data_IF_093370933006
#
_entry.id   IF_093370933006
#
_cell.length_a   1.000
_cell.length_b   1.000
_cell.length_c   1.000
_cell.angle_alpha   90.00
_cell.angle_beta   90.00
_cell.angle_gamma   90.00
#
_symmetry.space_group_name_H-M   'P 1'
#
loop_
_entity.id
_entity.type
_entity.pdbx_description
1 polymer ?
#
# COMPACT_ATOMS: atom_id res chain seq x y z
N UNK A 1 28.59 -50.70 -70.52
CA UNK A 1 27.80 -49.80 -71.57
C UNK A 1 26.89 -49.00 -70.72
N UNK A 2 26.79 -47.82 -70.96
CA UNK A 2 27.38 -46.83 -71.42
C UNK A 2 26.93 -44.93 -71.50
N UNK A 3 27.79 -44.11 -71.26
CA UNK A 3 27.88 -42.93 -71.37
C UNK A 3 26.51 -42.41 -70.59
N UNK A 4 26.42 -41.03 -69.94
CA UNK A 4 27.05 -39.78 -70.36
C UNK A 4 25.90 -38.69 -70.59
N UNK A 5 25.51 -37.55 -70.47
CA UNK A 5 26.21 -36.75 -69.56
C UNK A 5 24.94 -35.32 -69.67
N UNK A 6 24.66 -34.52 -68.44
CA UNK A 6 25.17 -33.02 -67.97
C UNK A 6 24.32 -32.39 -69.05
N UNK A 7 24.23 -31.18 -68.46
CA UNK A 7 23.76 -29.19 -68.58
C UNK A 7 22.38 -29.39 -68.16
N UNK A 8 21.66 -27.65 -67.82
CA UNK A 8 22.78 -26.86 -67.07
C UNK A 8 20.89 -25.89 -67.06
N UNK A 9 21.05 -24.81 -66.22
CA UNK A 9 20.81 -23.68 -66.09
C UNK A 9 19.50 -23.36 -66.02
N UNK A 10 18.85 -22.96 -64.96
CA UNK A 10 17.42 -21.97 -65.03
C UNK A 10 17.23 -20.62 -65.58
N UNK A 11 16.91 -19.49 -65.28
CA UNK A 11 16.02 -19.05 -64.13
C UNK A 11 14.41 -18.44 -64.56
N UNK A 12 13.56 -18.39 -63.85
CA UNK A 12 12.42 -16.96 -63.60
C UNK A 12 11.82 -16.57 -64.66
N UNK A 13 10.50 -16.36 -64.27
CA UNK A 13 9.76 -15.45 -64.48
C UNK A 13 8.96 -15.07 -65.86
N UNK A 14 7.84 -14.64 -65.72
CA UNK A 14 7.01 -13.54 -66.48
C UNK A 14 5.63 -14.27 -66.97
N UNK A 15 4.47 -14.25 -66.15
CA UNK A 15 3.83 -13.33 -66.12
C UNK A 15 2.56 -12.72 -66.86
N UNK A 16 1.57 -12.83 -66.87
CA UNK A 16 0.47 -11.66 -67.49
C UNK A 16 -0.51 -13.52 -68.28
N UNK A 17 -1.78 -13.48 -68.10
CA UNK A 17 -3.05 -12.77 -67.95
C UNK A 17 -4.35 -13.80 -67.88
N UNK A 18 -4.63 -12.93 -66.58
CA UNK A 18 -6.34 -13.04 -67.21
C UNK A 18 -7.36 -13.51 -68.11
N UNK A 19 -8.14 -14.50 -68.25
CA UNK A 19 -9.71 -14.72 -68.31
C UNK A 19 -10.36 -15.59 -68.00
N UNK A 20 -11.44 -15.87 -67.03
CA UNK A 20 -12.96 -16.46 -67.38
C UNK A 20 -13.42 -17.14 -66.01
N UNK A 21 -14.06 -16.03 -64.97
CA UNK A 21 -15.09 -16.02 -65.22
C UNK A 21 -15.85 -17.63 -64.84
N UNK A 22 -16.38 -17.86 -63.34
CA UNK A 22 -17.63 -18.02 -63.18
C UNK A 22 -17.83 -18.13 -61.84
N UNK A 23 -18.73 -16.95 -61.49
CA UNK A 23 -18.56 -16.49 -59.94
C UNK A 23 -20.25 -17.10 -59.80
N UNK A 24 -20.31 -17.94 -58.87
CA UNK A 24 -21.52 -18.31 -57.90
C UNK A 24 -21.46 -18.02 -56.63
N UNK A 25 -22.08 -17.06 -55.82
CA UNK A 25 -21.94 -16.39 -54.69
C UNK A 25 -22.71 -17.34 -53.46
N UNK A 26 -21.47 -17.86 -53.09
CA UNK A 26 -21.71 -18.55 -51.71
C UNK A 26 -20.52 -17.94 -50.58
N UNK A 27 -21.41 -16.52 -50.05
CA UNK A 27 -20.90 -15.61 -48.98
C UNK A 27 -19.63 -16.54 -47.93
N UNK A 28 -18.87 -15.79 -47.71
CA UNK A 28 -17.80 -15.34 -46.56
C UNK A 28 -17.90 -16.57 -45.31
N UNK A 29 -16.91 -16.80 -44.73
CA UNK A 29 -15.35 -16.00 -44.38
C UNK A 29 -14.85 -17.06 -43.35
N UNK A 30 -13.22 -17.01 -44.16
CA UNK A 30 -12.28 -17.94 -43.61
C UNK A 30 -11.16 -17.58 -43.80
N UNK A 31 -10.80 -15.89 -44.28
CA UNK A 31 -9.23 -15.71 -44.29
C UNK A 31 -9.39 -14.13 -43.77
N UNK A 32 -9.24 -14.71 -42.50
CA UNK A 32 -8.74 -13.73 -41.33
C UNK A 32 -8.36 -14.23 -40.21
N UNK A 33 -8.17 -15.83 -40.52
CA UNK A 33 -8.07 -16.80 -39.13
C UNK A 33 -6.13 -16.90 -39.34
N UNK A 34 -5.48 -16.95 -40.53
CA UNK A 34 -4.28 -17.31 -40.70
C UNK A 34 -2.58 -16.23 -40.56
N UNK A 35 -3.39 -14.98 -40.44
CA UNK A 35 -2.52 -13.92 -40.03
C UNK A 35 -3.02 -13.73 -38.53
N UNK A 36 -3.72 -14.15 -37.94
CA UNK A 36 -3.94 -13.62 -36.54
C UNK A 36 -2.94 -14.65 -35.47
N UNK A 37 -3.26 -16.32 -36.42
CA UNK A 37 -2.13 -17.06 -35.75
C UNK A 37 -0.81 -16.99 -35.68
N UNK A 38 -0.30 -16.52 -37.04
CA UNK A 38 1.26 -16.29 -36.82
C UNK A 38 1.53 -15.28 -35.69
N UNK A 39 0.73 -13.73 -35.96
CA UNK A 39 1.11 -12.88 -35.16
C UNK A 39 0.89 -13.32 -33.57
N UNK A 40 0.13 -14.15 -33.60
CA UNK A 40 -0.08 -14.57 -31.91
C UNK A 40 1.13 -15.53 -31.46
N UNK A 41 1.79 -16.46 -32.56
CA UNK A 41 3.04 -17.46 -32.30
C UNK A 41 4.02 -16.86 -32.19
N UNK A 42 3.90 -15.51 -33.19
CA UNK A 42 5.64 -14.61 -33.23
C UNK A 42 5.32 -14.01 -31.97
N UNK A 43 4.31 -13.41 -31.50
CA UNK A 43 3.91 -12.89 -29.79
C UNK A 43 4.10 -13.57 -28.79
N UNK A 44 3.79 -15.01 -29.11
CA UNK A 44 3.81 -15.72 -27.70
C UNK A 44 5.93 -16.49 -27.79
N UNK A 45 6.47 -16.73 -28.87
CA UNK A 45 7.62 -17.22 -29.24
C UNK A 45 8.44 -15.70 -29.36
N UNK A 46 8.18 -14.35 -28.93
CA UNK A 46 9.49 -13.73 -28.35
C UNK A 46 9.12 -14.10 -27.08
N UNK A 47 9.85 -14.73 -26.83
CA UNK A 47 10.94 -14.52 -26.11
C UNK A 47 10.88 -14.03 -24.65
N UNK A 48 10.10 -14.49 -23.34
CA UNK A 48 10.70 -13.98 -21.83
C UNK A 48 11.86 -13.40 -22.42
N UNK A 49 12.58 -12.44 -22.74
CA UNK A 49 13.67 -11.12 -22.17
C UNK A 49 13.82 -11.04 -20.74
N UNK A 50 14.91 -12.17 -20.31
CA UNK A 50 15.87 -11.92 -18.85
C UNK A 50 15.72 -10.22 -19.15
N UNK A 51 15.26 -9.90 -17.94
CA UNK A 51 15.39 -8.39 -17.74
C UNK A 51 16.81 -7.68 -18.27
N UNK A 52 16.70 -7.06 -19.30
CA UNK A 52 18.09 -6.40 -19.76
C UNK A 52 18.37 -5.75 -18.60
N UNK A 53 19.68 -6.65 -18.10
CA UNK A 53 20.50 -5.57 -17.11
C UNK A 53 20.96 -4.55 -17.21
N UNK A 54 20.34 -3.30 -17.32
CA UNK A 54 21.23 -2.41 -17.87
C UNK A 54 22.26 -1.50 -16.54
N UNK A 55 23.36 -1.13 -16.58
CA UNK A 55 23.69 -0.42 -15.66
C UNK A 55 23.52 0.31 -14.76
N UNK A 56 23.34 1.09 -13.70
CA UNK A 56 22.91 1.41 -12.58
C UNK A 56 22.32 3.11 -13.60
N UNK A 57 20.84 2.97 -13.94
CA UNK A 57 20.32 4.61 -14.37
C UNK A 57 19.94 4.90 -13.07
N UNK A 58 19.38 6.49 -12.75
CA UNK A 58 19.18 6.90 -11.51
C UNK A 58 17.48 7.05 -12.07
N UNK A 59 16.30 6.06 -11.18
CA UNK A 59 14.96 6.50 -11.66
C UNK A 59 14.77 8.24 -11.11
N UNK A 60 14.31 9.25 -12.03
CA UNK A 60 14.07 10.67 -11.36
C UNK A 60 12.91 10.16 -10.97
N UNK A 61 12.06 9.60 -11.04
CA UNK A 61 10.83 9.75 -10.57
C UNK A 61 10.54 9.36 -9.42
N UNK A 62 11.62 8.24 -8.74
CA UNK A 62 12.22 8.07 -7.69
C UNK A 62 12.48 8.97 -6.78
N UNK A 63 14.01 9.37 -7.44
CA UNK A 63 14.13 10.56 -6.29
C UNK A 63 13.45 11.66 -6.24
N UNK A 64 12.44 12.09 -6.84
CA UNK A 64 11.57 13.58 -6.94
C UNK A 64 10.68 13.35 -5.99
N UNK A 65 10.05 12.28 -5.52
CA UNK A 65 8.58 11.37 -4.71
C UNK A 65 9.84 11.39 -3.56
N UNK A 66 11.05 10.77 -3.41
CA UNK A 66 11.47 11.00 -2.09
C UNK A 66 11.72 12.13 -1.34
N UNK A 67 12.73 13.14 -2.51
CA UNK A 67 12.68 14.54 -2.01
C UNK A 67 11.68 15.10 -1.55
N UNK A 68 10.45 14.89 -2.22
CA UNK A 68 9.37 15.49 -2.05
C UNK A 68 8.48 14.84 -0.58
N UNK A 69 8.71 13.49 -0.56
CA UNK A 69 8.71 13.30 1.17
C UNK A 69 9.64 13.47 1.61
N UNK A 70 10.75 13.53 1.63
CA UNK A 70 11.51 14.13 2.72
C UNK A 70 11.65 15.62 3.45
N UNK A 71 10.84 16.43 1.82
CA UNK A 71 10.05 17.92 2.54
C UNK A 71 9.09 18.27 3.66
N UNK A 72 8.30 17.37 3.45
CA UNK A 72 7.16 17.19 3.57
C UNK A 72 7.09 16.16 5.22
N UNK A 73 8.01 15.51 5.71
CA UNK A 73 8.30 15.18 6.69
C UNK A 73 9.18 16.22 7.22
N UNK A 74 10.05 16.89 6.79
CA UNK A 74 10.65 18.23 7.55
C UNK A 74 9.61 19.11 7.92
N UNK A 75 8.48 19.37 7.12
CA UNK A 75 7.46 20.78 7.57
C UNK A 75 6.77 19.96 8.38
N UNK A 76 6.01 18.76 8.55
CA UNK A 76 5.06 17.89 9.60
C UNK A 76 5.99 18.07 10.59
N UNK A 77 7.33 18.27 11.14
CA UNK A 77 8.19 17.98 12.19
C UNK A 77 8.59 19.31 12.64
N UNK A 78 8.41 19.95 12.20
CA UNK A 78 8.82 21.70 11.53
C UNK A 78 7.12 22.42 12.46
N UNK A 79 6.34 22.17 11.91
CA UNK A 79 5.05 22.15 12.79
C UNK A 79 4.36 21.68 13.82
N UNK A 80 4.98 20.30 14.04
CA UNK A 80 4.90 19.81 15.40
C UNK A 80 5.67 20.41 16.40
N UNK A 81 6.76 20.85 16.39
CA UNK A 81 7.79 21.84 17.25
C UNK A 81 6.70 23.07 17.96
N UNK A 82 5.92 23.79 16.38
CA UNK A 82 4.87 24.91 17.19
C UNK A 82 3.92 23.96 17.71
N UNK A 83 3.08 23.05 17.56
CA UNK A 83 1.99 22.99 18.17
C UNK A 83 2.21 22.42 20.22
N UNK A 84 1.62 23.25 21.15
CA UNK A 84 1.60 22.57 22.66
C UNK A 84 0.68 21.57 22.83
N UNK A 85 1.05 20.62 23.84
CA UNK A 85 0.18 19.66 24.31
C UNK A 85 -1.18 19.26 23.99
N UNK A 86 -0.84 18.48 22.61
CA UNK A 86 -2.41 18.21 21.87
C UNK A 86 -1.86 16.52 21.46
N UNK A 87 -3.27 15.64 21.65
CA UNK A 87 -3.44 14.71 21.24
C UNK A 87 -2.78 14.13 19.95
N UNK A 88 -3.58 14.88 18.78
CA UNK A 88 -2.69 14.92 17.43
C UNK A 88 -1.36 15.12 17.56
N UNK A 89 -0.98 15.97 17.90
CA UNK A 89 0.35 15.82 17.71
C UNK A 89 1.10 14.68 18.22
N UNK A 90 1.41 14.18 18.90
CA UNK A 90 1.89 13.06 19.45
C UNK A 90 0.87 11.67 18.58
N UNK A 91 0.05 11.55 18.16
CA UNK A 91 -0.38 10.57 17.32
C UNK A 91 0.37 10.64 15.85
N UNK A 92 0.69 11.84 15.33
CA UNK A 92 1.73 12.25 14.10
C UNK A 92 2.87 11.85 14.72
N UNK A 93 3.55 12.51 15.44
CA UNK A 93 4.85 12.09 15.89
C UNK A 93 5.52 11.05 16.13
N UNK A 94 4.68 10.24 16.62
CA UNK A 94 4.96 8.49 16.83
C UNK A 94 5.12 7.87 15.45
N UNK A 95 4.19 8.09 14.42
CA UNK A 95 3.63 8.12 12.80
C UNK A 95 4.73 8.67 11.88
N UNK A 96 5.72 9.66 12.36
CA UNK A 96 6.76 10.39 11.55
C UNK A 96 8.12 9.54 11.91
N UNK A 97 7.90 9.11 13.18
CA UNK A 97 9.74 8.08 13.00
C UNK A 97 10.08 7.24 12.39
N UNK A 98 9.08 6.54 12.33
CA UNK A 98 9.11 4.98 11.10
C UNK A 98 9.39 5.66 9.45
N UNK A 99 8.65 6.66 9.34
CA UNK A 99 8.65 6.83 8.14
C UNK A 99 9.84 7.97 7.99
N UNK A 100 10.86 8.40 9.03
CA UNK A 100 11.82 9.37 8.94
C UNK A 100 12.97 7.68 8.56
N UNK A 101 12.88 6.85 9.37
CA UNK A 101 13.83 5.59 9.15
C UNK A 101 13.52 5.23 7.41
N UNK A 102 12.22 5.18 6.88
CA UNK A 102 11.85 4.71 5.58
C UNK A 102 12.64 5.54 4.81
N UNK A 103 12.64 6.75 4.71
CA UNK A 103 13.16 7.91 4.12
C UNK A 103 14.86 8.01 3.76
N UNK A 104 15.37 7.66 5.40
CA UNK A 104 16.80 7.47 5.57
C UNK A 104 17.12 6.03 4.54
N UNK A 105 16.07 4.97 4.50
CA UNK A 105 16.63 3.59 3.99
C UNK A 105 16.57 3.90 2.47
N UNK A 106 15.82 4.49 2.05
CA UNK A 106 15.34 4.73 0.60
C UNK A 106 16.56 5.59 -0.05
N UNK A 107 17.34 6.50 0.83
CA UNK A 107 18.28 7.56 0.49
C UNK A 107 19.47 6.30 0.51
N UNK A 108 19.83 5.88 1.39
CA UNK A 108 20.48 4.43 1.56
C UNK A 108 20.45 3.43 0.53
N UNK A 109 19.72 3.21 -0.20
CA UNK A 109 19.28 2.31 -1.34
C UNK A 109 19.45 2.39 -2.54
N UNK A 110 19.10 4.19 -2.56
CA UNK A 110 19.75 4.54 -3.81
C UNK A 110 20.84 4.85 -3.83
N UNK A 111 21.36 5.28 -2.52
CA UNK A 111 23.34 5.35 -3.12
C UNK A 111 23.88 4.12 -3.71
N UNK A 112 23.12 2.99 -2.54
CA UNK A 112 24.10 1.49 -2.71
C UNK A 112 23.78 0.87 -3.94
N UNK A 113 22.49 1.30 -4.91
CA UNK A 113 22.28 0.87 -6.19
C UNK A 113 23.58 1.21 -7.14
N UNK A 114 23.67 2.57 -7.01
CA UNK A 114 24.69 3.08 -7.86
C UNK A 114 26.07 2.48 -7.48
N UNK A 115 26.85 2.25 -6.58
CA UNK A 115 28.19 1.21 -6.10
C UNK A 115 27.72 -0.12 -6.46
N UNK A 116 26.34 -0.22 -5.83
CA UNK A 116 26.56 -2.12 -5.95
C UNK A 116 26.32 -2.82 -7.82
N UNK A 117 26.70 -3.79 -8.11
CA UNK A 117 26.90 -4.65 -9.31
C UNK A 117 25.29 -5.47 -9.32
N UNK A 118 24.18 -4.88 -9.06
CA UNK A 118 23.00 -5.75 -9.28
C UNK A 118 22.26 -5.32 -10.26
N UNK A 119 22.70 -3.92 -10.73
CA UNK A 119 21.83 -3.57 -12.46
C UNK A 119 20.35 -2.52 -11.76
N UNK A 120 20.06 -2.30 -13.37
CA UNK A 120 18.79 -1.79 -12.95
C UNK A 120 18.09 -2.40 -13.95
N UNK A 121 16.52 -2.41 -13.80
CA UNK A 121 15.61 -2.73 -14.93
C UNK A 121 15.09 -1.40 -15.86
N UNK A 122 14.55 -1.72 -16.55
CA UNK A 122 13.74 -0.89 -17.47
C UNK A 122 12.42 0.14 -16.71
N UNK A 123 12.12 0.84 -16.27
CA UNK A 123 10.93 1.50 -15.95
C UNK A 123 9.84 1.07 -16.77
N UNK A 124 9.01 0.51 -16.06
CA UNK A 124 7.42 0.15 -16.67
C UNK A 124 6.30 0.55 -15.87
N UNK A 125 5.66 1.10 -16.71
CA UNK A 125 4.06 1.76 -16.18
C UNK A 125 3.26 0.92 -15.87
N UNK A 126 2.99 -0.52 -16.60
CA UNK A 126 2.27 -1.60 -16.58
C UNK A 126 1.80 -2.05 -15.02
N UNK A 127 0.98 -1.60 -14.53
CA UNK A 127 0.48 -2.83 -13.10
C UNK A 127 1.16 -3.83 -12.94
N UNK A 128 1.77 -3.95 -11.65
CA UNK A 128 2.53 -5.02 -11.29
C UNK A 128 1.28 -6.07 -10.75
N UNK A 129 0.89 -7.08 -11.65
CA UNK A 129 -0.19 -8.26 -11.03
C UNK A 129 1.35 -9.28 -10.28
N UNK A 130 1.15 -9.61 -8.94
CA UNK A 130 1.51 -10.72 -8.26
C UNK A 130 0.77 -11.98 -8.56
N UNK A 131 1.50 -12.88 -9.20
CA UNK A 131 0.84 -14.05 -9.82
C UNK A 131 1.17 -14.69 -8.53
N UNK A 132 0.18 -15.81 -8.30
CA UNK A 132 -0.09 -16.62 -6.89
C UNK A 132 1.42 -18.04 -7.42
N UNK A 133 1.79 -18.62 -6.50
CA UNK A 133 2.66 -19.14 -6.71
C UNK A 133 1.98 -21.11 -7.25
N UNK A 134 3.16 -21.72 -7.73
CA UNK A 134 2.42 -22.91 -8.40
C UNK A 134 2.07 -23.92 -6.53
N UNK A 135 0.76 -24.12 -6.46
CA UNK A 135 0.26 -25.38 -5.28
C UNK A 135 0.63 -23.81 -4.15
N UNK A 136 0.43 -22.99 -3.58
CA UNK A 136 0.50 -22.29 -3.03
C UNK A 136 -1.23 -21.78 -2.32
N UNK A 137 -1.84 -22.13 -1.59
CA UNK A 137 -2.95 -21.03 -1.34
C UNK A 137 -3.14 -19.62 -1.51
N UNK A 138 -4.71 -19.21 -1.12
CA UNK A 138 -4.41 -17.46 -1.03
C UNK A 138 -4.41 -17.23 0.69
N UNK A 139 -4.72 -18.36 1.74
CA UNK A 139 -4.26 -18.39 2.63
C UNK A 139 -2.62 -17.85 3.45
N UNK A 140 -1.80 -18.42 2.74
CA UNK A 140 -1.04 -18.35 2.57
C UNK A 140 0.55 -17.65 2.13
N UNK A 141 -0.31 -16.62 1.35
CA UNK A 141 0.47 -15.55 0.94
C UNK A 141 1.41 -14.89 1.81
N UNK A 142 1.06 -14.64 3.18
CA UNK A 142 1.69 -13.70 4.26
C UNK A 142 2.80 -14.44 4.56
N UNK A 143 2.98 -15.30 4.35
CA UNK A 143 4.48 -16.64 4.45
C UNK A 143 5.69 -15.99 3.28
N UNK A 144 4.80 -15.54 2.25
CA UNK A 144 5.89 -14.67 1.26
C UNK A 144 6.03 -13.12 1.08
N UNK A 145 5.45 -12.70 1.86
CA UNK A 145 5.16 -11.23 1.98
C UNK A 145 6.36 -10.39 1.86
N UNK A 146 7.47 -10.92 2.17
CA UNK A 146 8.86 -9.89 2.23
C UNK A 146 9.40 -10.07 0.57
N UNK A 147 9.29 -11.53 0.43
CA UNK A 147 9.73 -11.62 -0.82
C UNK A 147 8.89 -10.96 -2.34
N UNK A 148 7.50 -10.75 -2.04
CA UNK A 148 6.58 -10.28 -2.41
C UNK A 148 6.68 -8.85 -2.65
N UNK A 149 6.57 -8.45 -1.42
CA UNK A 149 7.08 -6.67 -1.33
C UNK A 149 8.46 -6.31 -1.89
N UNK A 150 9.60 -7.24 -1.83
CA UNK A 150 10.77 -6.80 -2.42
C UNK A 150 10.46 -7.12 -3.96
N UNK A 151 9.66 -8.18 -4.75
CA UNK A 151 9.31 -8.03 -6.23
C UNK A 151 8.58 -6.60 -5.88
N UNK A 152 7.69 -6.37 -5.47
CA UNK A 152 6.92 -5.01 -5.60
C UNK A 152 7.60 -3.86 -5.93
N UNK A 153 9.02 -3.35 -5.01
CA UNK A 153 9.79 -2.35 -4.71
C UNK A 153 10.76 -2.25 -5.78
N UNK A 154 11.41 -3.65 -6.58
CA UNK A 154 11.77 -3.99 -7.58
C UNK A 154 11.46 -3.41 -9.08
N UNK A 155 9.62 -3.48 -9.12
CA UNK A 155 9.11 -2.80 -9.95
C UNK A 155 9.27 -1.25 -9.93
N UNK A 156 8.89 -0.69 -8.98
CA UNK A 156 8.43 0.61 -8.98
C UNK A 156 9.50 1.65 -8.62
N UNK A 157 10.28 1.25 -8.05
CA UNK A 157 11.97 1.56 -7.67
C UNK A 157 12.96 1.49 -9.07
N UNK A 158 13.09 -0.09 -9.71
CA UNK A 158 13.81 -0.09 -10.56
C UNK A 158 15.06 -0.87 -10.65
N UNK A 159 15.15 -1.21 -9.21
CA UNK A 159 16.25 -1.28 -8.64
C UNK A 159 16.13 -3.04 -8.17
N UNK A 160 16.86 -3.93 -8.27
CA UNK A 160 17.17 -5.47 -8.39
C UNK A 160 17.73 -5.85 -6.97
N UNK A 161 18.31 -5.00 -6.48
CA UNK A 161 18.43 -4.91 -4.49
C UNK A 161 17.79 -5.35 -4.05
N UNK A 162 16.36 -4.98 -3.99
CA UNK A 162 15.46 -5.34 -3.19
C UNK A 162 15.13 -6.89 -3.42
N UNK A 163 15.36 -7.80 -4.97
CA UNK A 163 15.32 -9.20 -4.79
C UNK A 163 16.74 -10.17 -4.86
N UNK A 164 17.91 -8.85 -4.99
CA UNK A 164 18.87 -10.18 -4.68
C UNK A 164 19.52 -9.60 -3.41
N UNK A 165 19.14 -8.93 -2.87
CA UNK A 165 19.76 -8.95 -1.32
C UNK A 165 18.25 -8.85 -0.42
N UNK A 166 18.22 -10.17 0.25
CA UNK A 166 16.52 -9.94 1.30
C UNK A 166 16.36 -8.84 2.47
N UNK A 167 17.72 -8.64 2.66
CA UNK A 167 17.82 -7.64 3.87
C UNK A 167 17.18 -6.12 3.62
N UNK A 168 17.34 -5.70 2.29
CA UNK A 168 16.73 -4.61 1.90
C UNK A 168 15.22 -4.32 1.86
N UNK A 169 14.55 -5.61 1.39
CA UNK A 169 12.89 -5.89 0.98
C UNK A 169 12.49 -6.64 2.88
N UNK A 170 13.39 -6.91 3.74
CA UNK A 170 12.85 -6.93 5.13
C UNK A 170 12.85 -5.67 5.36
N UNK A 171 14.09 -4.78 5.91
CA UNK A 171 13.87 -3.60 6.16
C UNK A 171 12.60 -2.69 5.70
N UNK A 172 12.15 -2.15 4.27
CA UNK A 172 11.47 -2.02 3.85
C UNK A 172 10.19 -2.47 4.36
N UNK A 173 10.04 -3.62 4.56
CA UNK A 173 8.75 -4.57 4.49
C UNK A 173 8.61 -4.01 6.74
N UNK A 174 9.32 -4.37 6.98
CA UNK A 174 9.08 -3.74 8.95
C UNK A 174 8.93 -2.11 8.44
N UNK A 175 9.77 -1.34 8.02
CA UNK A 175 8.86 0.04 7.81
C UNK A 175 7.37 0.25 7.54
N UNK A 176 7.16 -0.56 6.40
CA UNK A 176 6.12 -0.42 5.86
C UNK A 176 4.78 -1.21 6.80
N UNK A 177 5.18 -2.13 7.27
CA UNK A 177 4.12 -2.66 8.09
C UNK A 177 4.16 -2.40 9.41
N UNK A 178 5.50 -1.72 9.91
CA UNK A 178 4.84 -0.92 11.66
C UNK A 178 3.95 0.39 11.08
N UNK A 179 4.39 1.45 9.93
CA UNK A 179 3.09 1.98 9.91
C UNK A 179 1.81 1.80 10.23
N UNK A 180 1.79 0.38 9.09
CA UNK A 180 0.23 0.06 9.00
C UNK A 180 -0.71 -0.31 10.57
N UNK A 181 0.37 -1.24 11.49
CA UNK A 181 -0.16 -1.34 12.85
C UNK A 181 -0.51 -0.12 13.56
N UNK A 182 0.92 0.23 13.54
CA UNK A 182 0.88 1.62 14.28
C UNK A 182 -0.34 2.65 14.00
N UNK A 183 -0.95 2.95 12.76
CA UNK A 183 -2.03 3.45 12.16
C UNK A 183 -3.26 3.10 12.99
N UNK A 184 -3.71 1.66 12.80
CA UNK A 184 -4.76 0.75 13.36
C UNK A 184 -4.87 1.36 14.69
N UNK A 185 -3.57 0.86 15.36
CA UNK A 185 -3.36 0.76 16.95
C UNK A 185 -3.87 2.50 17.60
N UNK A 186 -3.39 3.33 17.19
CA UNK A 186 -3.00 4.73 17.17
C UNK A 186 -4.01 5.26 16.82
N UNK A 187 -4.95 5.26 15.67
CA UNK A 187 -6.63 6.07 15.42
C UNK A 187 -7.37 5.31 16.37
N UNK A 188 -7.58 4.14 17.45
CA UNK A 188 -8.24 4.03 18.92
C UNK A 188 -7.99 4.84 19.61
N UNK A 189 -6.80 4.73 19.94
CA UNK A 189 -5.91 5.69 20.91
C UNK A 189 -6.50 7.63 20.67
N UNK A 190 -6.53 7.74 19.40
CA UNK A 190 -6.46 8.93 18.89
C UNK A 190 -8.84 9.84 18.94
N UNK A 191 -9.24 8.45 18.91
CA UNK A 191 -10.80 8.61 19.41
C UNK A 191 -11.30 8.80 20.60
N UNK A 192 -10.40 7.92 21.50
CA UNK A 192 -10.99 8.11 23.02
C UNK A 192 -10.18 9.37 23.26
N UNK A 193 -9.29 10.14 22.84
CA UNK A 193 -8.82 11.43 23.51
C UNK A 193 -10.09 12.97 22.70
N UNK A 194 -10.47 12.39 21.23
CA UNK A 194 -11.57 13.18 20.47
C UNK A 194 -12.40 13.04 21.58
N UNK A 195 -13.02 12.12 21.76
CA UNK A 195 -14.48 11.60 22.35
C UNK A 195 -14.20 12.39 23.84
N UNK A 196 -13.33 12.61 24.21
CA UNK A 196 -13.65 12.42 26.02
C UNK A 196 -13.34 14.23 25.71
N UNK A 197 -12.23 15.04 24.79
CA UNK A 197 -12.54 15.59 24.24
C UNK A 197 -14.05 17.27 24.39
N UNK A 198 -14.62 16.15 23.70
CA UNK A 198 -16.29 16.98 23.50
C UNK A 198 -16.88 16.49 25.10
N UNK A 199 -16.78 15.33 25.61
CA UNK A 199 -17.66 15.05 26.93
C UNK A 199 -17.08 15.79 28.00
N UNK A 200 -15.82 15.56 28.22
CA UNK A 200 -15.11 16.35 29.51
C UNK A 200 -14.01 17.02 29.00
N UNK A 201 -14.13 18.23 28.41
CA UNK A 201 -12.98 18.62 28.01
C UNK A 201 -11.90 19.55 29.54
N UNK A 202 -12.34 19.43 30.59
CA UNK A 202 -11.57 19.89 31.22
C UNK A 202 -10.65 19.10 31.47
N UNK A 203 -10.89 17.64 31.91
CA UNK A 203 -10.05 16.40 31.63
C UNK A 203 -9.17 16.81 31.49
N UNK A 204 -9.22 16.87 30.02
CA UNK A 204 -7.78 16.33 28.96
C UNK A 204 -6.64 17.16 28.78
N UNK A 205 -6.82 18.26 29.59
CA UNK A 205 -5.47 18.64 29.54
C UNK A 205 -4.30 18.39 30.89
N UNK A 206 -4.81 17.47 31.62
CA UNK A 206 -4.50 16.82 33.16
C UNK A 206 -4.12 15.10 32.38
N UNK A 207 -4.14 14.88 31.23
CA UNK A 207 -4.06 13.61 30.76
C UNK A 207 -2.31 12.79 30.20
N UNK A 208 -2.16 11.68 30.56
CA UNK A 208 -0.98 11.36 30.15
C UNK A 208 -0.84 11.35 28.79
N UNK A 209 -1.23 11.87 27.88
CA UNK A 209 -1.26 11.81 26.20
C UNK A 209 -0.09 10.83 25.86
N UNK A 210 0.95 11.21 25.69
CA UNK A 210 2.70 11.02 25.43
C UNK A 210 2.52 9.30 26.42
N UNK A 211 2.15 8.87 27.19
CA UNK A 211 2.24 7.78 27.68
C UNK A 211 1.19 6.47 27.83
N UNK A 212 0.17 7.03 26.85
CA UNK A 212 -0.97 6.43 26.30
C UNK A 212 -0.59 5.71 24.77
N UNK A 213 0.28 6.90 24.05
CA UNK A 213 0.62 6.48 22.96
C UNK A 213 2.27 5.73 22.85
N UNK A 214 2.78 6.14 24.39
CA UNK A 214 3.90 4.67 23.97
C UNK A 214 3.24 3.53 24.44
N UNK A 215 2.45 3.09 25.61
CA UNK A 215 1.97 1.91 25.99
C UNK A 215 1.44 1.19 24.33
N UNK A 216 0.96 2.20 23.54
CA UNK A 216 -0.25 1.66 22.72
C UNK A 216 0.76 1.25 21.56
N UNK A 217 2.07 1.68 21.38
CA UNK A 217 2.97 1.68 20.53
C UNK A 217 3.92 -0.14 20.27
N UNK A 218 3.81 -0.43 21.73
CA UNK A 218 4.69 -1.71 22.39
C UNK A 218 3.76 -2.85 21.51
N UNK A 219 2.26 -2.99 20.46
CA UNK A 219 2.07 -3.79 20.20
C UNK A 219 2.24 -3.69 19.02
N UNK A 220 1.76 -2.67 17.83
CA UNK A 220 2.52 -2.81 16.36
C UNK A 220 3.72 -3.38 16.60
N UNK A 221 4.43 -3.05 17.48
CA UNK A 221 6.39 -3.57 17.04
C UNK A 221 6.51 -4.84 17.33
N UNK A 222 5.42 -5.23 18.29
CA UNK A 222 5.46 -7.15 18.32
C UNK A 222 4.44 -7.76 17.21
N UNK A 223 3.51 -6.78 16.55
CA UNK A 223 2.94 -7.67 15.70
C UNK A 223 3.66 -7.34 14.18
N UNK A 224 4.04 -6.33 13.91
CA UNK A 224 5.57 -6.12 12.87
C UNK A 224 6.82 -7.43 13.16
N UNK A 225 6.94 -7.68 14.38
CA UNK A 225 7.95 -8.11 14.67
C UNK A 225 7.94 -9.64 13.79
N UNK A 226 6.31 -10.33 14.42
CA UNK A 226 5.86 -11.51 14.55
C UNK A 226 5.77 -11.38 12.68
N UNK A 227 4.73 -10.64 12.25
CA UNK A 227 5.13 -10.99 10.83
C UNK A 227 5.88 -11.04 9.93
N UNK A 228 6.98 -10.05 10.10
CA UNK A 228 8.63 -10.30 9.40
C UNK A 228 8.25 -11.29 9.85
N UNK A 229 8.81 -12.21 11.02
CA UNK A 229 8.95 -13.41 11.71
C UNK A 229 8.91 -14.43 10.53
N UNK A 230 7.36 -14.52 10.46
CA UNK A 230 6.64 -15.53 9.97
C UNK A 230 7.13 -15.77 8.02
N UNK A 231 7.35 -14.77 7.91
CA UNK A 231 7.69 -13.96 6.58
C UNK A 231 8.64 -14.72 5.97
N UNK A 232 9.77 -14.99 6.82
CA UNK A 232 11.46 -15.03 6.68
C UNK A 232 11.97 -16.24 7.16
N UNK A 233 10.92 -16.96 8.08
CA UNK A 233 11.42 -18.17 8.76
C UNK A 233 10.51 -19.33 8.44
N UNK A 234 10.80 -20.20 8.14
CA UNK A 234 10.04 -21.67 7.65
C UNK A 234 9.84 -22.04 9.37
N UNK A 235 8.30 -22.06 9.93
CA UNK A 235 7.63 -22.21 11.03
C UNK A 235 6.80 -23.42 10.63
N UNK A 236 6.12 -24.33 11.94
CA UNK A 236 5.38 -25.64 11.37
C UNK A 236 3.99 -25.04 11.19
N UNK A 237 3.14 -25.96 10.51
CA UNK A 237 1.63 -24.95 9.93
C UNK A 237 0.87 -24.85 10.73
N UNK A 238 0.91 -25.92 11.76
CA UNK A 238 -0.38 -25.19 12.96
C UNK A 238 0.47 -24.06 13.87
N UNK A 239 1.82 -23.82 13.87
CA UNK A 239 1.96 -22.23 14.66
C UNK A 239 2.29 -21.24 13.71
N UNK A 240 2.17 -21.50 12.09
CA UNK A 240 1.55 -20.40 11.32
C UNK A 240 0.18 -20.07 11.25
N UNK A 241 -0.77 -21.27 11.31
CA UNK A 241 -2.21 -20.83 11.50
C UNK A 241 -2.70 -20.25 12.38
N UNK A 242 -2.14 -20.54 14.06
CA UNK A 242 -2.42 -19.97 15.23
C UNK A 242 -1.92 -18.43 14.90
N UNK A 243 -0.87 -18.32 14.51
CA UNK A 243 -0.06 -16.73 14.68
C UNK A 243 -1.06 -16.02 13.46
N UNK A 244 -1.08 -16.22 12.48
CA UNK A 244 -1.89 -15.52 11.42
C UNK A 244 -3.22 -15.80 11.43
N UNK A 245 -4.12 -16.27 12.33
CA UNK A 245 -5.81 -16.37 12.62
C UNK A 245 -5.46 -14.61 13.71
N UNK A 246 -4.35 -15.14 14.63
CA UNK A 246 -4.43 -14.55 15.71
C UNK A 246 -4.10 -11.98 15.27
N UNK A 247 -3.36 -12.14 14.00
CA UNK A 247 -2.76 -11.36 13.24
C UNK A 247 -4.26 -10.99 12.40
N UNK A 248 -4.90 -11.30 11.68
CA UNK A 248 -5.60 -11.59 10.94
C UNK A 248 -7.41 -11.30 11.90
N UNK A 249 -7.64 -11.47 13.00
CA UNK A 249 -8.60 -11.48 13.82
C UNK A 249 -8.25 -10.06 14.75
N UNK A 250 -7.39 -10.35 14.77
CA UNK A 250 -6.79 -7.96 15.14
C UNK A 250 -7.21 -7.27 14.45
N UNK A 251 -6.93 -7.06 13.32
CA UNK A 251 -6.76 -6.31 12.31
C UNK A 251 -8.38 -5.94 12.10
N UNK A 252 -8.74 -7.42 11.72
CA UNK A 252 -10.14 -7.32 11.64
C UNK A 252 -11.26 -6.24 13.22
N UNK A 253 -10.86 -6.87 14.24
CA UNK A 253 -11.35 -6.49 15.63
C UNK A 253 -11.28 -4.71 15.80
N UNK A 254 -10.08 -4.41 15.40
CA UNK A 254 -9.20 -2.82 15.45
C UNK A 254 -10.15 -2.14 14.34
N UNK A 255 -10.14 -2.78 13.33
CA UNK A 255 -11.46 -2.26 11.87
C UNK A 255 -12.45 -2.03 12.61
N UNK A 256 -13.37 -2.99 13.22
CA UNK A 256 -14.73 -2.66 13.77
C UNK A 256 -14.43 -2.18 14.75
N UNK A 257 -13.87 -1.72 15.40
CA UNK A 257 -13.75 -0.70 16.76
C UNK A 257 -13.31 0.83 16.11
N UNK A 258 -12.52 0.64 15.23
CA UNK A 258 -12.96 2.01 14.21
C UNK A 258 -14.25 2.94 13.40
N UNK A 259 -14.90 1.86 12.87
CA UNK A 259 -15.49 1.77 12.27
C UNK A 259 -17.31 2.10 13.54
N UNK A 260 -16.83 1.62 14.65
CA UNK A 260 -17.87 1.55 16.04
C UNK A 260 -17.53 3.17 16.53
N UNK A 261 -16.00 3.51 16.43
CA UNK A 261 -15.37 4.92 17.15
C UNK A 261 -16.14 5.86 16.26
N UNK A 262 -16.24 5.67 15.29
CA UNK A 262 -16.38 6.68 13.92
C UNK A 262 -18.05 7.04 14.30
N UNK A 263 -19.30 5.89 14.18
CA UNK A 263 -20.20 5.99 14.20
C UNK A 263 -20.60 6.61 15.27
N UNK A 264 -19.96 6.41 16.54
CA UNK A 264 -20.28 6.97 17.95
C UNK A 264 -20.22 8.44 18.12
N UNK A 265 -18.81 8.84 16.96
CA UNK A 265 -18.78 10.19 16.90
C UNK A 265 -19.88 11.09 16.21
N UNK A 266 -20.78 10.60 15.54
CA UNK A 266 -21.67 11.16 14.70
C UNK A 266 -23.16 11.57 16.13
N UNK A 267 -23.07 10.81 17.51
CA UNK A 267 -23.93 11.40 18.67
C UNK A 267 -23.27 12.38 18.84
N UNK A 268 -21.64 12.74 19.11
CA UNK A 268 -21.32 13.75 19.83
C UNK A 268 -21.19 14.77 19.07
N UNK A 269 -21.51 15.15 17.70
CA UNK A 269 -21.79 16.01 17.17
C UNK A 269 -22.91 16.86 17.45
N UNK A 270 -24.67 15.81 17.43
CA UNK A 270 -25.70 15.87 18.31
C UNK A 270 -25.23 16.67 19.31
N UNK A 271 -24.99 16.34 20.27
CA UNK A 271 -24.61 16.41 21.84
C UNK A 271 -24.75 17.88 22.09
N UNK A 272 -25.50 18.66 22.58
CA UNK A 272 -26.12 19.69 23.25
C UNK A 272 -25.60 19.95 24.69
N UNK A 273 -24.48 20.78 24.77
CA UNK A 273 -23.76 20.66 26.77
C UNK A 273 -24.86 22.44 27.26
N UNK A 274 -25.41 21.82 27.62
CA UNK A 274 -26.42 22.66 28.59
C UNK A 274 -26.27 24.22 29.32
N UNK A 275 -25.10 23.73 29.88
CA UNK A 275 -24.47 24.96 30.56
C UNK A 275 -24.01 26.60 29.63
N UNK A 276 -24.93 27.13 29.76
CA UNK A 276 -24.52 28.24 28.67
C UNK A 276 -24.27 29.20 29.66
N UNK A 277 -23.48 29.04 30.49
CA UNK A 277 -23.19 30.32 31.46
C UNK A 277 -21.18 30.69 31.34
N UNK A 278 -20.53 30.62 30.87
CA UNK A 278 -19.05 31.01 30.05
C UNK A 278 -18.97 30.55 28.91
N UNK A 279 -18.18 31.96 28.00
CA UNK A 279 -17.68 32.45 27.11
C UNK A 279 -16.56 31.16 26.67
N UNK A 280 -15.91 30.39 27.87
CA UNK A 280 -15.04 29.70 27.58
C UNK A 280 -14.99 28.43 27.36
N UNK A 281 -15.95 27.58 27.69
CA UNK A 281 -16.03 26.28 27.05
C UNK A 281 -16.70 26.06 26.19
N UNK A 282 -17.61 26.79 25.71
CA UNK A 282 -18.12 26.65 24.47
C UNK A 282 -17.36 26.98 22.95
N UNK A 283 -16.71 27.69 23.07
CA UNK A 283 -15.48 27.48 22.25
C UNK A 283 -14.53 26.35 22.19
N UNK A 284 -14.14 25.98 23.20
CA UNK A 284 -13.68 24.86 23.44
C UNK A 284 -14.31 23.70 22.72
N UNK A 285 -15.45 23.34 23.14
CA UNK A 285 -16.22 22.19 22.54
C UNK A 285 -16.75 22.43 20.97
N UNK A 286 -16.56 23.90 20.44
CA UNK A 286 -16.80 23.91 19.36
C UNK A 286 -15.64 23.90 18.44
N UNK A 287 -14.23 23.83 18.50
CA UNK A 287 -13.11 23.06 18.38
C UNK A 287 -12.91 22.21 18.32
N UNK A 288 -13.42 21.24 19.35
CA UNK A 288 -12.74 20.00 19.51
C UNK A 288 -14.31 18.93 18.60
N UNK A 289 -15.61 19.62 18.33
CA UNK A 289 -16.38 19.16 17.46
C UNK A 289 -15.31 19.22 15.82
N UNK A 290 -15.47 20.78 15.22
CA UNK A 290 -14.61 20.65 14.53
C UNK A 290 -12.96 19.68 14.48
N UNK A 291 -12.32 19.47 15.65
CA UNK A 291 -11.27 18.49 15.17
C UNK A 291 -11.67 17.15 14.63
N UNK A 292 -12.63 16.55 15.49
CA UNK A 292 -12.89 15.26 15.28
C UNK A 292 -13.91 15.14 14.26
N UNK A 293 -14.67 16.26 13.53
CA UNK A 293 -14.93 15.88 11.97
C UNK A 293 -14.13 15.96 11.18
N UNK A 294 -12.82 16.66 11.07
CA UNK A 294 -11.87 16.50 10.37
C UNK A 294 -11.08 15.29 10.71
N UNK A 295 -10.45 14.53 11.53
CA UNK A 295 -9.99 13.64 12.26
C UNK A 295 -11.10 12.16 11.78
N UNK A 296 -12.07 12.54 11.62
CA UNK A 296 -13.08 11.39 11.02
C UNK A 296 -12.87 11.38 9.46
N UNK A 297 -12.75 12.36 8.69
CA UNK A 297 -12.72 12.61 7.05
C UNK A 297 -11.15 11.85 7.29
N UNK A 298 -9.90 12.38 7.93
CA UNK A 298 -9.07 11.75 7.79
C UNK A 298 -8.36 10.79 7.75
N UNK A 299 -9.75 9.55 8.84
CA UNK A 299 -9.78 8.12 9.19
C UNK A 299 -10.27 7.39 8.37
N UNK A 300 -11.09 8.18 7.53
CA UNK A 300 -12.27 7.69 6.84
C UNK A 300 -11.22 7.21 5.01
N UNK A 301 -10.21 8.55 5.05
CA UNK A 301 -9.73 8.50 4.03
C UNK A 301 -7.93 7.34 4.01
N UNK A 302 -8.15 7.30 5.44
CA UNK A 302 -6.56 6.70 5.72
C UNK A 302 -7.13 5.50 6.10
N UNK A 303 -7.80 4.50 6.18
CA UNK A 303 -7.85 3.63 6.31
C UNK A 303 -8.57 2.96 5.10
N UNK A 304 -9.46 3.61 3.99
CA UNK A 304 -9.53 2.81 3.07
C UNK A 304 -7.55 2.49 2.26
N UNK A 305 -6.82 2.81 2.64
CA UNK A 305 -5.71 2.11 1.87
C UNK A 305 -5.42 0.54 3.00
N UNK A 306 -6.31 0.48 4.36
CA UNK A 306 -6.21 -0.37 5.04
C UNK A 306 -7.30 -1.36 4.51
N UNK A 307 -8.42 -1.20 3.63
CA UNK A 307 -9.00 -1.99 3.26
C UNK A 307 -9.10 -3.38 2.49
N UNK A 308 -7.80 -3.35 1.65
CA UNK A 308 -7.61 -4.76 0.89
C UNK A 308 -6.87 -5.68 1.88
N UNK A 309 -6.02 -5.40 3.01
CA UNK A 309 -5.57 -6.32 4.19
C UNK A 309 -6.43 -6.28 5.17
N UNK A 310 -8.02 -5.96 5.34
CA UNK A 310 -8.83 -6.26 6.12
C UNK A 310 -10.11 -7.28 5.34
N UNK A 311 -10.09 -6.91 3.82
CA UNK A 311 -11.08 -7.51 2.93
C UNK A 311 -10.35 -9.04 3.04
N UNK A 312 -9.20 -9.16 2.67
CA UNK A 312 -8.18 -10.60 2.72
C UNK A 312 -8.48 -11.11 4.12
N UNK A 313 -7.53 -10.41 4.54
CA UNK A 313 -8.31 -11.32 6.71
C UNK A 313 -9.63 -11.50 6.48
N UNK A 314 -10.70 -11.27 6.49
CA UNK A 314 -11.93 -11.39 6.61
C UNK A 314 -12.50 -12.14 5.47
N UNK A 315 -12.14 -12.86 4.50
CA UNK A 315 -12.20 -13.67 3.49
C UNK A 315 -11.68 -14.92 3.86
N UNK A 316 -10.18 -14.81 4.27
CA UNK A 316 -9.17 -15.77 4.89
C UNK A 316 -9.92 -16.70 5.87
N UNK A 317 -10.04 -15.77 7.00
CA UNK A 317 -10.92 -16.34 8.05
C UNK A 317 -12.16 -17.17 7.65
N UNK A 318 -12.88 -16.87 7.12
CA UNK A 318 -14.29 -17.08 6.94
C UNK A 318 -14.36 -18.54 5.92
N UNK A 319 -13.23 -18.50 5.23
CA UNK A 319 -12.63 -19.76 4.59
C UNK A 319 -12.43 -20.52 5.73
N UNK A 320 -11.36 -20.56 6.52
CA UNK A 320 -10.76 -21.22 7.44
C UNK A 320 -11.86 -22.10 8.29
N UNK A 321 -12.62 -20.94 8.85
CA UNK A 321 -13.82 -21.46 9.63
C UNK A 321 -14.95 -22.43 8.92
N UNK A 322 -15.04 -21.90 7.51
CA UNK A 322 -16.28 -22.21 6.77
C UNK A 322 -15.42 -24.20 6.95
N UNK A 323 -14.21 -24.14 6.41
CA UNK A 323 -13.70 -25.66 6.51
C UNK A 323 -13.77 -26.48 7.66
N UNK A 324 -13.49 -25.71 8.75
CA UNK A 324 -13.15 -26.44 10.25
C UNK A 324 -14.41 -26.65 10.28
N UNK A 325 -15.90 -25.77 10.28
CA UNK A 325 -17.44 -26.53 10.74
C UNK A 325 -17.71 -27.15 9.32
N UNK A 326 -16.77 -27.61 8.73
CA UNK A 326 -17.56 -28.21 7.35
C UNK A 326 -18.91 -27.45 6.55
N UNK A 327 -18.43 -26.24 6.63
CA UNK A 327 -19.27 -25.37 5.21
C UNK A 327 -18.51 -25.19 4.39
N UNK A 328 -19.18 -25.86 3.17
CA UNK A 328 -18.50 -25.28 2.01
C UNK A 328 -19.34 -23.56 1.33
N UNK A 329 -18.85 -22.58 2.39
CA UNK A 329 -19.38 -20.85 1.47
C UNK A 329 -18.94 -21.04 0.20
N UNK A 330 -19.01 -20.44 -1.00
CA UNK A 330 -18.79 -19.82 -1.59
C UNK A 330 -18.16 -18.50 -1.45
N UNK A 331 -17.19 -18.64 -1.19
CA UNK A 331 -15.94 -17.57 -0.96
C UNK A 331 -15.35 -16.47 -2.42
N UNK A 332 -15.70 -15.71 -2.46
CA UNK A 332 -14.53 -14.90 -3.29
C UNK A 332 -13.10 -14.77 -3.62
N UNK A 333 -12.42 -15.61 -3.64
CA UNK A 333 -11.31 -16.17 -3.57
C UNK A 333 -9.98 -15.61 -4.29
N UNK A 334 -10.97 -15.82 -5.02
CA UNK A 334 -9.93 -14.98 -6.40
C UNK A 334 -10.07 -13.43 -5.57
N UNK A 335 -10.78 -12.77 -5.18
CA UNK A 335 -11.06 -11.13 -5.07
C UNK A 335 -9.54 -11.05 -3.81
N UNK A 336 -9.73 -12.04 -3.16
CA UNK A 336 -8.96 -12.06 -1.68
C UNK A 336 -7.50 -12.34 -2.19
N UNK A 337 -7.07 -13.06 -3.39
CA UNK A 337 -5.33 -13.40 -3.73
C UNK A 337 -5.24 -12.41 -4.52
N UNK A 338 -5.84 -10.99 -5.26
CA UNK A 338 -5.46 -9.90 -5.45
C UNK A 338 -5.32 -8.66 -4.55
N UNK A 339 -6.35 -8.76 -3.03
CA UNK A 339 -6.28 -7.78 -2.36
C UNK A 339 -4.89 -7.78 -1.38
N UNK A 340 -4.15 -9.35 -1.11
CA UNK A 340 -3.09 -9.12 -0.22
C UNK A 340 -2.14 -8.24 -0.78
N UNK A 341 -1.32 -8.80 -2.14
CA UNK A 341 -0.48 -7.80 -3.39
C UNK A 341 -0.64 -6.37 -2.66
N UNK A 342 -2.34 -6.20 -3.39
CA UNK A 342 -2.26 -4.75 -2.92
C UNK A 342 -1.96 -3.35 -2.01
N UNK A 343 -2.79 -4.56 -0.61
CA UNK A 343 -2.37 -4.44 0.49
C UNK A 343 -0.75 -3.63 0.64
N UNK A 344 0.23 -4.38 0.17
CA UNK A 344 1.84 -4.82 0.19
C UNK A 344 1.68 -3.25 -0.98
N UNK A 345 1.54 -3.09 -2.24
CA UNK A 345 1.49 -1.80 -2.90
C UNK A 345 1.52 -0.78 -2.06
N UNK A 346 0.39 -0.98 -1.27
CA UNK A 346 -0.25 0.55 -0.73
C UNK A 346 0.67 0.71 0.77
N UNK A 347 1.62 -0.12 0.59
CA UNK A 347 2.87 0.64 1.63
C UNK A 347 3.60 1.62 0.89
N UNK A 348 3.89 1.81 -0.39
CA UNK A 348 4.84 2.61 -1.14
C UNK A 348 3.82 3.83 -1.08
N UNK A 349 2.12 3.94 -0.83
CA UNK A 349 1.57 5.19 -1.28
C UNK A 349 1.16 5.83 -0.21
N UNK A 350 0.98 4.93 1.16
CA UNK A 350 0.42 5.00 2.76
C UNK A 350 1.46 6.56 3.54
N UNK A 351 3.04 6.40 3.58
CA UNK A 351 3.12 7.50 4.10
C UNK A 351 3.29 8.70 3.54
N UNK A 352 2.86 9.16 1.95
CA UNK A 352 2.34 9.85 1.16
C UNK A 352 1.10 10.69 1.65
N UNK A 353 -0.19 9.53 1.65
CA UNK A 353 -1.14 10.07 2.35
C UNK A 353 -1.32 10.38 3.34
N UNK A 354 -0.78 9.64 4.28
CA UNK A 354 -1.14 10.48 6.02
C UNK A 354 0.06 11.16 6.17
N UNK A 355 1.06 11.82 5.56
CA UNK A 355 1.44 13.22 5.61
C UNK A 355 0.88 14.38 4.92
N UNK A 356 0.21 13.84 3.92
CA UNK A 356 -0.80 15.14 3.01
C UNK A 356 -2.16 15.15 3.72
N UNK A 357 -2.36 13.95 3.96
CA UNK A 357 -3.98 14.25 5.07
C UNK A 357 -3.56 14.41 6.27
N UNK A 358 -2.47 14.23 6.62
CA UNK A 358 -2.07 15.01 8.27
C UNK A 358 -2.04 16.48 8.39
N UNK A 359 -1.53 16.76 6.94
CA UNK A 359 -0.97 18.15 7.00
C UNK A 359 -2.85 18.99 7.02
N UNK A 360 -3.51 18.34 5.85
CA UNK A 360 -4.63 19.26 5.51
C UNK A 360 -5.71 19.16 6.48
N UNK A 361 -5.67 17.96 7.10
CA UNK A 361 -7.38 17.02 7.75
C UNK A 361 -6.86 17.29 8.76
N UNK A 362 -5.64 16.78 9.70
CA UNK A 362 -5.20 16.83 11.25
C UNK A 362 -5.35 18.83 11.21
N UNK A 363 -6.39 19.40 12.34
CA UNK A 363 -6.93 20.10 12.55
C UNK A 363 -5.21 21.28 13.43
N UNK A 364 -4.91 20.91 14.03
CA UNK A 364 -3.35 21.28 14.57
C UNK A 364 -2.71 21.27 13.48
N UNK A 365 -2.55 20.70 12.85
CA UNK A 365 -1.19 20.88 11.37
C UNK A 365 -1.94 21.80 10.50
N UNK A 366 -2.91 22.22 10.13
CA UNK A 366 -3.58 22.35 9.24
C UNK A 366 -3.68 24.02 9.73
N UNK A 367 -4.31 24.24 11.27
CA UNK A 367 -4.24 25.75 11.21
C UNK A 367 -2.78 26.14 11.21
N UNK A 368 -1.31 25.66 11.62
CA UNK A 368 -0.40 25.78 11.47
C UNK A 368 0.52 26.31 9.97
N UNK A 369 0.39 25.24 9.32
CA UNK A 369 0.52 25.27 8.08
C UNK A 369 -0.14 26.29 7.17
N UNK A 370 -1.54 27.06 7.22
CA UNK A 370 -2.05 27.81 6.73
C UNK A 370 -1.54 29.13 7.75
N UNK A 371 -1.07 28.96 8.78
CA UNK A 371 -0.37 30.68 9.30
C UNK A 371 0.87 30.76 9.11
N UNK A 372 1.60 29.56 8.48
CA UNK A 372 3.17 29.57 7.76
C UNK A 372 3.19 30.33 6.21
N UNK A 373 2.43 30.07 5.65
CA UNK A 373 2.36 30.00 4.53
C UNK A 373 1.47 31.17 3.90
N UNK A 374 0.09 31.55 4.72
CA UNK A 374 -0.90 32.81 4.38
C UNK A 374 -0.57 33.33 5.59
N UNK A 375 0.50 34.86 5.59
CA UNK A 375 0.72 35.72 6.42
C UNK A 375 -0.28 36.67 6.85
N UNK A 376 -1.21 37.16 6.05
CA UNK A 376 -2.08 37.76 5.69
C UNK A 376 -3.71 37.42 6.75
N UNK A 377 -3.74 36.09 7.29
CA UNK A 377 -4.20 35.03 8.25
C UNK A 377 -3.85 34.96 9.67
N UNK A 378 -2.76 36.22 9.74
CA UNK A 378 -1.96 36.41 11.16
C UNK A 378 -3.03 37.40 11.77
N UNK A 379 -3.32 38.23 11.32
CA UNK A 379 -4.03 39.60 11.75
C UNK A 379 -5.22 39.47 12.44
N UNK A 380 -6.08 38.50 11.97
CA UNK A 380 -7.67 38.00 12.39
C UNK A 380 -7.40 36.70 13.24
#
# INVERSE_FOLDING_TARGET
>A
MSEEDFSGNGPEEVQTLLTNSEVDPGLLSNETTTTTLTDIIVKAATTTLAPILIDYRPNPYRIGLLAFKCLLIILLFTLSCTIRKDFLKFFVLFLIIPLFIEAGFDIFTEIHARTAIFGAQQFDWEYFNLSPRENDSVTDWQKHAVESYGQILQKYTTYQVYTRDQLFSIVSYVTGDFVFWSLLFSTTTVFHYAHKAIVRPEQITYDPICSSFFKIQIVPVIFTAIDTLISIYEIPQWSYLIVLFVLRISACVFSFIIFTQAFASLFLFCRRKDEVTKTSPYEHVRNSKIRLFLFLLFTIIIHAITAPYIIWSGLTIASDVGHLLGFNWYLPMHFASEMFPLHLTFFLVRPYAFIFLGLFLLNPYRRRFVKFFCPCCRRH
#
